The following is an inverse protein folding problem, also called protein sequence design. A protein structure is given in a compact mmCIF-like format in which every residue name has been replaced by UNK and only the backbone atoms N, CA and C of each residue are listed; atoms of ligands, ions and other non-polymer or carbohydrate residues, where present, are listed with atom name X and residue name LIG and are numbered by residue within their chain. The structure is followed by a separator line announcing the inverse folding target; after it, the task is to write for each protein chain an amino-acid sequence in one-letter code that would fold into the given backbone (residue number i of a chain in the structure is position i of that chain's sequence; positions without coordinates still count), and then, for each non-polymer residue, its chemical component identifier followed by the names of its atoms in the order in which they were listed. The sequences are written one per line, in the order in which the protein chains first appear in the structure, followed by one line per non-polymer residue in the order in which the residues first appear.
data_IF_896093533087
#
_entry.id   IF_896093533087
#
_cell.length_a   1.000
_cell.length_b   1.000
_cell.length_c   1.000
_cell.angle_alpha   90.00
_cell.angle_beta   90.00
_cell.angle_gamma   90.00
#
_symmetry.space_group_name_H-M   'P 1'
#
loop_
_entity.id
_entity.type
_entity.pdbx_description
1 polymer ?
#
# COMPACT_ATOMS: atom_id res chain seq x y z
N UNK A 1 -3.04 21.44 -56.64
CA UNK A 1 -2.50 20.86 -55.72
C UNK A 1 -2.46 21.28 -54.46
N UNK A 2 -2.49 20.94 -53.60
CA UNK A 2 -2.11 21.42 -51.94
C UNK A 2 -2.12 20.47 -51.60
N UNK A 3 -0.93 19.96 -50.61
CA UNK A 3 -0.34 19.20 -49.71
C UNK A 3 -0.73 19.50 -48.31
N UNK A 4 -1.62 18.69 -47.56
CA UNK A 4 -2.15 19.36 -46.08
C UNK A 4 -1.05 18.07 -45.65
N UNK A 5 -0.21 18.68 -44.58
CA UNK A 5 0.60 17.34 -44.60
C UNK A 5 -0.05 17.48 -42.23
N UNK A 6 -0.35 16.10 -42.25
CA UNK A 6 -1.16 16.00 -41.49
C UNK A 6 -0.08 15.87 -40.18
N UNK A 7 -0.12 16.44 -39.18
CA UNK A 7 0.77 16.49 -37.96
C UNK A 7 0.44 14.97 -37.16
N UNK A 8 1.44 14.07 -37.13
CA UNK A 8 1.32 13.48 -36.19
C UNK A 8 1.65 13.91 -34.73
N UNK A 9 0.83 13.86 -34.01
CA UNK A 9 1.03 13.96 -32.56
C UNK A 9 0.77 12.70 -32.03
N UNK A 10 1.81 12.48 -31.40
CA UNK A 10 1.97 10.86 -30.62
C UNK A 10 1.79 11.84 -29.05
N UNK A 11 0.60 11.43 -28.66
CA UNK A 11 0.40 11.95 -27.64
C UNK A 11 0.45 10.37 -26.46
N UNK A 12 1.84 10.05 -26.53
CA UNK A 12 2.28 9.27 -25.16
C UNK A 12 1.26 9.68 -24.06
N UNK A 13 0.17 8.92 -23.51
CA UNK A 13 -0.11 9.06 -22.22
C UNK A 13 0.62 7.37 -21.64
N UNK A 14 1.68 8.52 -21.39
CA UNK A 14 2.61 7.82 -20.06
C UNK A 14 1.84 8.03 -18.66
N UNK A 15 1.33 7.09 -18.33
CA UNK A 15 0.43 6.97 -17.03
C UNK A 15 1.79 7.57 -16.35
N UNK A 16 1.79 8.49 -15.59
CA UNK A 16 2.36 9.11 -14.56
C UNK A 16 2.42 8.30 -12.79
N UNK A 17 2.71 7.34 -13.08
CA UNK A 17 3.17 6.25 -11.76
C UNK A 17 4.14 7.42 -10.76
N UNK A 18 3.63 7.99 -10.17
CA UNK A 18 4.14 9.12 -9.40
C UNK A 18 4.50 8.30 -8.08
N UNK A 19 5.80 8.26 -8.04
CA UNK A 19 6.62 7.33 -7.21
C UNK A 19 5.88 7.03 -5.63
N UNK A 20 5.39 5.80 -5.62
CA UNK A 20 4.57 5.65 -3.87
C UNK A 20 6.42 6.31 -3.06
N UNK A 21 5.37 7.12 -1.93
CA UNK A 21 6.33 7.33 -1.08
C UNK A 21 6.42 5.80 0.13
N UNK A 22 7.14 5.60 0.56
CA UNK A 22 7.50 4.88 1.70
C UNK A 22 7.71 5.36 3.09
N UNK A 23 7.32 5.15 3.89
CA UNK A 23 7.20 5.37 5.29
C UNK A 23 8.16 4.33 6.62
N UNK A 24 9.34 4.56 6.59
CA UNK A 24 9.94 2.99 7.31
C UNK A 24 9.65 3.73 8.74
N UNK A 25 10.18 2.53 9.84
CA UNK A 25 10.42 2.46 11.12
C UNK A 25 11.32 1.42 11.29
N UNK A 26 12.65 2.00 11.17
CA UNK A 26 14.05 0.89 11.50
C UNK A 26 14.30 0.97 13.08
N UNK A 27 13.71 1.55 13.57
CA UNK A 27 14.16 1.80 15.36
C UNK A 27 15.73 2.03 15.64
N UNK A 28 16.38 2.84 14.72
CA UNK A 28 17.76 2.57 14.90
C UNK A 28 18.25 3.99 15.50
N UNK A 29 17.41 5.43 15.32
CA UNK A 29 17.34 6.21 16.12
C UNK A 29 17.62 6.19 17.57
N UNK A 30 17.95 6.81 18.64
CA UNK A 30 18.04 6.61 19.97
C UNK A 30 16.42 6.64 20.75
N UNK A 31 15.77 5.91 20.53
CA UNK A 31 14.65 5.92 21.75
C UNK A 31 14.64 5.08 22.75
N UNK A 32 13.94 4.91 24.01
CA UNK A 32 13.75 3.58 24.77
C UNK A 32 14.86 2.74 25.42
N UNK A 33 15.67 3.36 26.11
CA UNK A 33 16.92 2.87 26.34
C UNK A 33 17.38 2.81 27.86
N UNK A 34 15.88 3.00 28.96
CA UNK A 34 15.90 2.98 30.19
C UNK A 34 14.87 2.45 30.88
N UNK A 35 14.21 1.64 29.88
CA UNK A 35 12.98 0.89 30.08
C UNK A 35 12.09 0.82 29.50
N UNK A 36 11.15 0.06 29.93
CA UNK A 36 9.68 0.36 29.19
C UNK A 36 9.06 1.92 29.51
N UNK A 37 8.54 2.64 28.55
CA UNK A 37 8.12 3.39 28.12
C UNK A 37 6.94 4.37 26.84
N UNK A 38 6.34 5.21 26.72
CA UNK A 38 5.76 5.86 25.86
C UNK A 38 6.90 6.96 25.21
N UNK A 39 7.17 6.56 23.92
CA UNK A 39 8.52 7.18 23.06
C UNK A 39 7.45 7.72 22.14
N UNK A 40 8.24 8.84 21.08
CA UNK A 40 8.58 9.09 20.09
C UNK A 40 9.33 9.01 19.19
N UNK A 41 9.22 7.90 17.97
CA UNK A 41 10.35 7.81 17.34
C UNK A 41 10.47 7.95 15.96
N UNK A 42 11.03 9.16 15.28
CA UNK A 42 11.45 9.71 13.84
C UNK A 42 11.13 8.26 13.18
N UNK A 43 11.04 8.11 12.25
CA UNK A 43 11.01 7.48 11.38
C UNK A 43 11.74 8.32 9.15
N UNK A 44 11.18 7.65 8.40
CA UNK A 44 11.26 8.27 7.19
C UNK A 44 10.61 9.53 6.78
N UNK A 45 10.99 10.30 6.31
CA UNK A 45 10.60 11.73 5.73
C UNK A 45 10.30 12.25 6.99
N UNK A 46 10.62 11.80 8.06
CA UNK A 46 10.92 13.07 9.43
C UNK A 46 9.83 12.83 9.79
N UNK A 47 9.22 11.88 10.03
CA UNK A 47 7.13 11.41 10.21
C UNK A 47 7.94 10.55 11.72
N UNK A 48 6.41 11.50 12.44
CA UNK A 48 7.04 10.77 14.38
C UNK A 48 5.70 9.73 14.19
N UNK A 49 6.64 8.38 14.53
CA UNK A 49 5.62 7.20 15.02
C UNK A 49 5.81 7.10 16.67
N UNK A 50 4.97 6.37 17.17
CA UNK A 50 4.54 6.25 18.56
C UNK A 50 4.90 5.04 18.89
N UNK A 51 5.60 4.78 19.88
CA UNK A 51 5.63 3.21 20.70
C UNK A 51 4.75 3.56 22.62
N UNK A 52 4.06 2.98 22.28
CA UNK A 52 3.44 2.89 23.72
C UNK A 52 4.03 1.82 24.46
N UNK A 53 4.04 1.71 25.97
CA UNK A 53 4.98 1.07 26.99
C UNK A 53 5.93 0.01 26.17
N UNK A 54 6.60 0.82 25.20
CA UNK A 54 7.98 -0.27 24.21
C UNK A 54 9.39 -0.22 24.97
N UNK A 55 10.03 -0.87 24.46
CA UNK A 55 11.78 -0.50 24.97
C UNK A 55 11.94 -1.04 23.04
N UNK A 56 13.62 -0.56 23.44
CA UNK A 56 14.77 -0.60 22.09
C UNK A 56 15.23 -2.05 22.30
N UNK A 57 14.71 -2.99 21.50
CA UNK A 57 15.68 -4.40 21.85
C UNK A 57 16.84 -4.28 20.96
N UNK A 58 18.15 -4.52 21.23
CA UNK A 58 19.41 -4.71 21.40
C UNK A 58 20.12 -6.31 20.98
N UNK A 59 19.19 -6.86 20.98
CA UNK A 59 19.48 -8.25 20.97
C UNK A 59 19.01 -9.60 19.76
N UNK A 60 17.33 -8.85 19.90
CA UNK A 60 17.08 -10.20 19.13
C UNK A 60 16.29 -9.11 17.89
N UNK A 61 16.94 -8.55 17.07
CA UNK A 61 17.12 -7.63 16.06
C UNK A 61 17.00 -8.42 14.68
N UNK A 62 16.12 -7.86 13.90
CA UNK A 62 16.05 -8.55 12.13
C UNK A 62 17.27 -7.87 11.74
N UNK A 63 17.13 -6.72 11.50
CA UNK A 63 17.66 -5.35 10.35
C UNK A 63 18.68 -4.98 11.17
N UNK A 64 19.91 -4.40 11.14
CA UNK A 64 20.77 -3.37 11.59
C UNK A 64 21.31 -3.63 12.88
N UNK A 65 20.65 -2.63 14.14
CA UNK A 65 21.38 -3.04 15.55
C UNK A 65 20.35 -3.06 16.69
N UNK A 66 18.87 -2.55 16.18
CA UNK A 66 17.77 -2.84 17.22
C UNK A 66 16.27 -2.76 16.34
N UNK A 67 15.59 -2.96 17.29
CA UNK A 67 14.13 -3.07 17.27
C UNK A 67 12.92 -2.47 18.22
N UNK A 68 12.53 -2.71 17.81
CA UNK A 68 10.82 -2.03 18.88
C UNK A 68 10.27 -3.40 19.41
N UNK A 69 10.64 -3.34 21.32
CA UNK A 69 10.10 -4.48 21.77
C UNK A 69 8.66 -4.15 23.01
N UNK A 70 7.59 -4.52 22.25
CA UNK A 70 6.24 -3.70 23.18
C UNK A 70 6.26 -4.90 24.66
N UNK A 71 5.86 -4.16 26.15
CA UNK A 71 5.68 -4.76 27.12
C UNK A 71 4.88 -6.05 27.30
N UNK A 72 4.87 -6.78 28.42
CA UNK A 72 4.29 -8.31 28.76
C UNK A 72 3.13 -7.73 29.55
N UNK A 73 2.75 -6.49 29.69
CA UNK A 73 2.00 -5.96 30.92
C UNK A 73 1.09 -4.85 30.54
N UNK A 74 -0.26 -5.08 30.04
CA UNK A 74 -1.46 -4.52 29.80
C UNK A 74 -1.32 -4.39 28.34
N UNK A 75 -1.78 -3.38 27.77
CA UNK A 75 -2.60 -2.88 26.33
C UNK A 75 -0.85 -2.02 25.93
N UNK A 76 -0.22 -2.33 24.86
CA UNK A 76 0.56 -1.76 24.16
C UNK A 76 0.62 -2.19 22.87
N UNK A 77 1.07 -0.47 22.04
CA UNK A 77 1.31 -0.45 20.66
C UNK A 77 2.42 0.02 20.12
N UNK A 78 2.86 -0.14 18.94
CA UNK A 78 3.52 0.75 18.01
C UNK A 78 2.68 1.57 16.84
N UNK A 79 2.49 3.00 16.78
CA UNK A 79 1.66 3.44 16.12
C UNK A 79 2.21 4.41 14.74
N UNK A 80 1.96 4.36 13.27
CA UNK A 80 2.60 5.08 12.19
C UNK A 80 2.24 6.63 12.75
N UNK A 81 2.91 7.83 12.05
CA UNK A 81 2.34 8.56 11.85
C UNK A 81 0.77 8.10 11.07
N UNK A 82 -0.13 9.33 10.77
CA UNK A 82 -0.75 9.61 9.81
C UNK A 82 -0.20 9.64 8.28
N UNK A 83 -0.54 8.63 7.40
CA UNK A 83 0.01 8.32 6.17
C UNK A 83 -1.59 8.87 5.14
N UNK A 84 -1.34 9.30 3.89
CA UNK A 84 -2.15 10.21 3.16
C UNK A 84 -2.43 9.24 2.16
N UNK A 85 -3.22 7.99 2.20
CA UNK A 85 -3.42 6.63 1.94
C UNK A 85 -2.42 5.36 2.14
N UNK A 86 -3.04 4.77 2.38
CA UNK A 86 -2.27 3.13 2.36
C UNK A 86 -1.86 2.09 1.35
N UNK A 87 -1.10 2.04 0.93
CA UNK A 87 -0.86 1.22 -0.11
C UNK A 87 -0.58 -0.35 0.37
N UNK A 88 0.74 -0.82 0.73
CA UNK A 88 0.96 -1.94 1.55
C UNK A 88 1.62 -1.44 2.87
N UNK A 89 1.57 -2.93 3.72
CA UNK A 89 1.42 -2.61 5.02
C UNK A 89 2.94 -3.55 5.36
N UNK A 90 4.01 -3.62 5.59
CA UNK A 90 5.04 -4.76 6.49
C UNK A 90 5.94 -4.61 7.45
N UNK A 91 6.06 -5.39 8.16
CA UNK A 91 6.97 -5.12 8.69
C UNK A 91 7.55 -7.21 9.54
N UNK A 92 8.63 -7.01 10.14
CA UNK A 92 9.42 -8.29 10.51
C UNK A 92 8.57 -8.73 11.90
N UNK A 93 8.21 -9.35 12.69
CA UNK A 93 8.05 -9.66 14.00
C UNK A 93 8.06 -10.76 14.43
N UNK A 94 8.35 -11.09 15.82
CA UNK A 94 8.70 -12.38 16.67
C UNK A 94 8.05 -12.20 17.93
N UNK A 95 8.11 -13.52 18.50
CA UNK A 95 7.96 -13.42 19.98
C UNK A 95 9.45 -13.74 20.75
N UNK A 96 8.76 -13.43 21.76
CA UNK A 96 10.19 -13.26 22.75
C UNK A 96 11.10 -14.45 23.49
N UNK A 97 10.08 -15.51 23.71
CA UNK A 97 11.06 -17.01 23.81
C UNK A 97 9.97 -17.87 24.00
N UNK A 98 8.59 -17.91 23.78
CA UNK A 98 7.43 -18.93 22.91
C UNK A 98 6.57 -18.94 23.85
N UNK A 99 6.64 -18.45 25.23
CA UNK A 99 5.74 -18.82 26.36
C UNK A 99 5.23 -17.56 27.53
N UNK A 100 4.21 -17.13 27.64
CA UNK A 100 2.85 -17.69 27.13
C UNK A 100 2.77 -17.50 25.70
N UNK A 101 1.50 -17.94 25.40
CA UNK A 101 1.64 -17.58 23.56
C UNK A 101 1.03 -15.89 23.98
N UNK A 102 1.70 -15.15 22.90
CA UNK A 102 1.08 -14.05 22.24
C UNK A 102 -0.38 -13.36 21.61
N UNK A 103 -0.86 -12.79 21.96
CA UNK A 103 -2.15 -11.78 20.97
C UNK A 103 -1.68 -10.34 20.59
N UNK A 104 -2.08 -10.54 19.24
CA UNK A 104 -2.11 -9.17 19.28
C UNK A 104 -2.36 -8.53 17.57
N UNK A 105 -3.23 -7.58 17.46
CA UNK A 105 -4.07 -7.11 15.65
C UNK A 105 -2.81 -6.02 15.41
N UNK A 106 -3.18 -5.97 13.87
CA UNK A 106 -2.69 -5.03 12.98
C UNK A 106 -3.99 -4.12 12.76
N UNK A 107 -3.93 -2.74 12.99
CA UNK A 107 -5.65 -1.77 12.58
C UNK A 107 -5.05 -1.17 11.82
N UNK A 108 -6.11 -0.14 11.69
CA UNK A 108 -6.49 1.08 10.93
C UNK A 108 -6.71 1.98 11.53
N UNK A 109 -6.91 3.20 11.59
CA UNK A 109 -7.94 4.62 12.11
C UNK A 109 -7.77 5.69 11.45
N UNK A 110 -8.40 6.18 10.92
CA UNK A 110 -8.45 7.91 10.01
C UNK A 110 -8.81 8.79 10.65
N UNK A 111 -9.08 8.91 12.52
CA UNK A 111 -8.92 9.99 13.45
C UNK A 111 -8.09 9.52 14.46
N UNK A 112 -7.56 8.36 14.33
CA UNK A 112 -6.53 8.04 15.60
C UNK A 112 -6.98 7.41 16.77
N UNK A 113 -8.35 7.24 17.10
CA UNK A 113 -8.61 6.92 18.70
C UNK A 113 -9.80 5.60 17.86
N UNK A 114 -10.81 5.60 16.90
CA UNK A 114 -11.74 4.77 16.54
C UNK A 114 -10.50 3.33 15.44
N UNK A 115 -10.47 2.34 16.18
CA UNK A 115 -9.78 1.43 15.23
C UNK A 115 -10.08 0.13 14.63
N UNK A 116 -10.22 0.29 13.00
CA UNK A 116 -10.45 -1.11 12.55
C UNK A 116 -9.46 -1.90 12.53
N UNK A 117 -9.57 -3.26 12.67
CA UNK A 117 -9.03 -4.68 12.72
C UNK A 117 -8.52 -4.55 11.17
N UNK A 118 -7.38 -4.91 10.98
CA UNK A 118 -7.08 -5.34 9.59
C UNK A 118 -6.74 -6.86 9.11
N UNK A 119 -5.92 -7.38 10.62
CA UNK A 119 -5.59 -8.95 10.97
C UNK A 119 -5.43 -8.87 12.68
N UNK A 120 -5.80 -10.33 13.25
CA UNK A 120 -5.38 -10.58 14.51
C UNK A 120 -4.48 -12.01 14.56
N UNK A 121 -4.08 -11.93 15.48
CA UNK A 121 -3.01 -13.09 16.13
C UNK A 121 -3.40 -13.53 16.86
N UNK A 122 -3.56 -14.94 17.24
CA UNK A 122 -4.22 -15.43 18.16
C UNK A 122 -2.95 -16.29 18.86
N UNK A 123 -2.65 -17.02 20.09
CA UNK A 123 -1.44 -18.08 20.64
C UNK A 123 -0.25 -17.79 19.53
N UNK A 124 0.09 -16.90 19.15
CA UNK A 124 1.38 -16.51 18.25
C UNK A 124 2.41 -16.93 19.90
N UNK A 125 3.37 -17.91 19.11
CA UNK A 125 5.01 -18.47 20.00
C UNK A 125 6.09 -18.28 19.16
N UNK A 126 6.27 -17.92 18.11
CA UNK A 126 7.45 -18.01 17.09
C UNK A 126 8.41 -17.42 17.68
N UNK A 127 9.39 -18.22 17.75
CA UNK A 127 11.03 -17.26 18.00
C UNK A 127 11.44 -16.72 16.99
N UNK A 128 11.18 -17.12 15.82
CA UNK A 128 11.96 -16.91 14.46
C UNK A 128 11.21 -15.01 13.52
N UNK A 129 11.78 -14.79 13.71
CA UNK A 129 10.98 -13.07 12.47
C UNK A 129 10.09 -14.35 11.50
N UNK A 130 9.05 -13.60 11.57
CA UNK A 130 8.05 -13.84 10.50
C UNK A 130 7.35 -12.30 9.92
N UNK A 131 6.98 -12.52 8.84
CA UNK A 131 6.82 -11.33 7.81
C UNK A 131 4.96 -11.36 7.66
N UNK A 132 4.69 -9.90 8.12
CA UNK A 132 3.23 -8.85 7.79
C UNK A 132 3.28 -8.58 6.58
N UNK A 133 2.56 -9.25 5.78
CA UNK A 133 2.74 -8.38 4.56
C UNK A 133 1.08 -8.18 4.01
N UNK A 134 0.62 -6.75 4.17
CA UNK A 134 -0.83 -7.05 3.73
C UNK A 134 -1.21 -5.39 2.62
N UNK A 135 -1.67 -5.96 1.38
CA UNK A 135 -2.90 -4.86 0.62
C UNK A 135 -3.54 -4.28 1.40
N UNK A 136 -3.18 -3.40 2.37
CA UNK A 136 -4.49 -2.18 2.77
C UNK A 136 -5.10 -1.74 1.35
N UNK A 137 -4.62 -0.69 0.81
CA UNK A 137 -5.59 -0.50 -0.20
C UNK A 137 -6.56 0.90 -0.13
N UNK A 138 -6.37 1.26 1.07
CA UNK A 138 -7.29 2.55 1.58
C UNK A 138 -6.68 4.12 0.76
N UNK A 139 -7.46 5.25 -0.25
CA UNK A 139 -7.19 6.01 -0.74
C UNK A 139 -6.98 7.06 1.02
N UNK A 140 -7.76 6.80 1.80
CA UNK A 140 -7.99 8.01 3.13
C UNK A 140 -6.75 7.78 3.92
N UNK A 141 -6.36 8.48 4.02
CA UNK A 141 -5.59 9.10 5.54
C UNK A 141 -5.90 8.24 6.75
N UNK A 142 -4.77 7.11 7.04
CA UNK A 142 -4.99 6.15 7.93
C UNK A 142 -3.67 6.27 9.38
N UNK A 143 -4.15 5.84 9.95
CA UNK A 143 -3.30 5.70 10.78
C UNK A 143 -2.32 3.61 10.94
N UNK A 144 -2.01 3.38 11.22
CA UNK A 144 -1.43 1.76 11.23
C UNK A 144 -1.05 1.57 12.69
N UNK A 145 -1.64 0.65 13.43
CA UNK A 145 -0.88 0.56 14.49
C UNK A 145 -1.08 -1.05 14.51
N UNK A 146 0.39 -2.01 15.47
CA UNK A 146 0.03 -3.00 15.75
C UNK A 146 -0.10 -2.63 17.31
N UNK A 147 -1.46 -3.60 17.86
CA UNK A 147 -1.74 -3.57 19.51
C UNK A 147 -1.67 -5.11 19.73
N UNK A 148 -0.15 -5.07 20.64
CA UNK A 148 -0.79 -6.26 21.74
C UNK A 148 -1.60 -6.05 22.93
N UNK A 149 -1.79 -7.62 23.12
CA UNK A 149 -3.04 -7.14 24.58
C UNK A 149 -1.82 -7.71 25.67
N UNK A 150 -0.40 -7.59 25.52
CA UNK A 150 0.52 -7.83 26.36
C UNK A 150 0.52 -8.76 27.28
N UNK A 151 0.16 -9.98 26.83
CA UNK A 151 0.29 -11.49 27.65
C UNK A 151 2.22 -11.97 27.48
N UNK A 152 2.48 -11.58 26.30
CA UNK A 152 4.00 -11.69 26.29
C UNK A 152 4.67 -10.16 25.36
N UNK A 153 5.86 -10.36 25.29
CA UNK A 153 6.59 -9.11 24.41
C UNK A 153 6.56 -9.42 22.86
N UNK A 154 6.10 -8.64 22.46
CA UNK A 154 5.58 -8.76 20.92
C UNK A 154 7.40 -8.25 20.97
N UNK A 155 7.85 -8.55 19.24
CA UNK A 155 9.24 -6.93 19.16
C UNK A 155 9.30 -7.10 17.54
N UNK A 156 9.19 -5.85 16.89
CA UNK A 156 8.83 -5.73 15.99
C UNK A 156 10.50 -4.62 14.82
N UNK A 157 10.22 -4.99 13.72
CA UNK A 157 11.19 -4.20 13.53
C UNK A 157 11.05 -4.33 11.54
N UNK A 158 11.73 -3.34 10.99
CA UNK A 158 12.02 -2.98 9.76
C UNK A 158 10.39 -2.46 9.07
N UNK A 159 9.70 -1.91 9.94
CA UNK A 159 8.28 -1.82 9.23
C UNK A 159 8.48 -0.76 8.56
N UNK A 160 7.58 -0.82 7.25
CA UNK A 160 6.93 -0.35 5.94
C UNK A 160 5.73 -0.03 5.58
N UNK A 161 4.92 1.03 5.41
CA UNK A 161 4.33 1.56 4.78
C UNK A 161 4.31 2.31 3.85
N UNK A 162 3.64 1.67 2.42
CA UNK A 162 3.62 2.55 1.28
C UNK A 162 2.61 3.21 0.91
N UNK A 163 2.96 4.29 0.44
CA UNK A 163 1.15 5.48 -0.20
C UNK A 163 0.39 4.59 -0.86
N UNK A 164 -1.07 5.02 -1.13
CA UNK A 164 -2.21 4.38 -1.80
C UNK A 164 -1.90 4.52 -3.29
N UNK A 165 -1.54 3.32 -4.07
CA UNK A 165 -0.84 3.67 -5.62
C UNK A 165 -1.98 3.64 -6.57
N UNK A 166 -3.51 3.48 -6.01
CA UNK A 166 -4.77 3.38 -6.88
C UNK A 166 -4.52 1.93 -7.13
N UNK A 167 -5.76 1.41 -7.87
CA UNK A 167 -6.00 0.36 -8.34
C UNK A 167 -5.40 0.51 -9.54
N UNK A 168 -4.83 -0.50 -10.29
CA UNK A 168 -5.01 -0.64 -12.10
C UNK A 168 -6.21 -1.04 -12.51
N UNK A 169 -6.57 -0.32 -13.53
CA UNK A 169 -8.39 -0.74 -14.10
C UNK A 169 -8.05 -1.89 -15.01
N UNK A 170 -9.01 -3.01 -14.24
CA UNK A 170 -8.88 -4.27 -15.28
C UNK A 170 -9.17 -4.11 -16.35
N UNK A 171 -9.14 -5.16 -17.34
CA UNK A 171 -9.22 -5.33 -18.80
C UNK A 171 -10.77 -5.38 -18.82
N UNK A 172 -11.38 -4.27 -19.78
CA UNK A 172 -12.97 -4.44 -20.09
C UNK A 172 -13.16 -6.06 -20.60
N UNK A 173 -14.19 -6.18 -20.11
CA UNK A 173 -14.30 -7.86 -20.10
C UNK A 173 -14.66 -8.49 -21.43
N UNK A 174 -15.43 -7.50 -22.24
CA UNK A 174 -15.62 -8.09 -23.53
C UNK A 174 -14.85 -6.56 -25.03
N UNK A 175 -14.83 -7.08 -26.14
CA UNK A 175 -14.75 -6.17 -27.00
C UNK A 175 -16.25 -5.15 -27.28
N UNK A 176 -16.07 -4.32 -28.07
CA UNK A 176 -17.39 -3.51 -28.54
C UNK A 176 -17.58 -4.24 -29.80
N UNK A 177 -18.70 -4.61 -30.70
CA UNK A 177 -19.22 -5.61 -31.75
C UNK A 177 -20.03 -4.30 -32.30
N UNK A 178 -20.16 -5.19 -33.90
CA UNK A 178 -20.73 -4.44 -35.23
C UNK A 178 -20.20 -2.73 -35.86
N UNK A 179 -18.78 -2.89 -35.36
CA UNK A 179 -17.95 -1.95 -36.25
C UNK A 179 -18.51 -1.84 -37.72
N UNK A 180 -18.64 -0.31 -37.74
CA UNK A 180 -18.83 -0.31 -39.24
C UNK A 180 -18.29 1.07 -39.38
N UNK A 181 -17.56 1.33 -40.93
CA UNK A 181 -16.94 3.02 -40.87
C UNK A 181 -17.86 2.85 -42.86
N UNK A 182 -18.83 4.05 -42.81
CA UNK A 182 -19.20 4.13 -44.07
C UNK A 182 -18.75 5.47 -44.03
N UNK A 183 -18.18 5.58 -45.99
CA UNK A 183 -17.63 7.01 -45.91
C UNK A 183 -18.92 7.87 -46.99
N UNK A 184 -19.31 8.93 -45.87
CA UNK A 184 -19.87 9.91 -45.99
C UNK A 184 -19.50 11.33 -46.79
N UNK A 185 -19.10 10.78 -48.00
CA UNK A 185 -18.65 11.79 -48.83
C UNK A 185 -17.05 11.51 -48.89
N UNK A 186 -16.28 13.11 -49.27
CA UNK A 186 -14.63 13.18 -49.47
C UNK A 186 -14.17 13.06 -48.79
N UNK A 187 -14.26 13.79 -47.57
CA UNK A 187 -13.66 14.37 -45.97
C UNK A 187 -14.38 13.97 -44.71
N UNK A 188 -15.57 12.93 -44.95
CA UNK A 188 -16.05 12.23 -43.96
C UNK A 188 -16.24 10.87 -44.10
N UNK A 189 -15.84 10.22 -42.84
CA UNK A 189 -16.42 8.69 -42.35
C UNK A 189 -17.26 8.95 -41.17
N UNK A 190 -18.58 7.92 -41.23
CA UNK A 190 -19.66 7.92 -40.58
C UNK A 190 -18.92 6.37 -39.76
N UNK A 191 -18.79 6.55 -38.08
CA UNK A 191 -18.55 5.48 -37.66
C UNK A 191 -19.61 5.40 -36.76
N UNK A 192 -19.81 3.80 -36.61
CA UNK A 192 -20.94 3.37 -35.60
C UNK A 192 -20.38 1.86 -35.26
N UNK A 193 -20.48 1.68 -33.83
CA UNK A 193 -20.46 0.06 -32.85
C UNK A 193 -21.91 0.40 -32.05
N UNK A 194 -21.39 -1.18 -31.79
CA UNK A 194 -22.39 -1.37 -30.10
C UNK A 194 -21.67 -1.32 -29.13
N UNK A 195 -21.76 -0.93 -28.46
CA UNK A 195 -20.91 -0.74 -26.90
C UNK A 195 -20.60 -2.27 -26.41
N UNK A 196 -19.09 -2.21 -25.93
CA UNK A 196 -18.94 -3.55 -25.24
C UNK A 196 -19.48 -3.29 -24.09
N UNK A 197 -20.17 -4.68 -23.54
CA UNK A 197 -20.64 -5.11 -22.26
C UNK A 197 -20.03 -6.05 -21.39
N UNK A 198 -20.42 -5.68 -20.13
CA UNK A 198 -20.17 -6.82 -19.01
C UNK A 198 -19.53 -6.82 -18.11
N UNK A 199 -19.07 -7.12 -17.30
CA UNK A 199 -18.52 -6.62 -15.34
C UNK A 199 -17.86 -5.58 -15.04
N UNK A 200 -16.75 -5.45 -16.29
CA UNK A 200 -16.11 -4.35 -16.49
C UNK A 200 -16.15 -3.70 -17.62
N UNK A 201 -16.47 -2.51 -17.71
CA UNK A 201 -16.99 -1.46 -18.79
C UNK A 201 -15.50 -1.25 -19.27
N UNK A 202 -14.93 -0.56 -20.64
CA UNK A 202 -13.97 0.36 -20.90
C UNK A 202 -14.48 1.83 -21.17
N UNK A 203 -13.20 2.65 -20.39
CA UNK A 203 -13.13 3.83 -20.10
C UNK A 203 -13.30 4.78 -21.44
N UNK A 204 -13.40 4.37 -22.84
CA UNK A 204 -13.24 4.88 -24.27
C UNK A 204 -12.92 3.98 -24.98
N UNK A 205 -12.74 4.08 -26.25
CA UNK A 205 -12.56 2.74 -27.41
C UNK A 205 -11.20 4.09 -28.48
N UNK A 206 -10.46 2.54 -28.85
CA UNK A 206 -8.98 3.53 -29.62
C UNK A 206 -9.53 3.29 -30.86
N UNK A 207 -10.32 4.21 -31.92
CA UNK A 207 -9.93 3.42 -33.22
C UNK A 207 -8.71 3.89 -33.82
N UNK A 208 -8.33 2.86 -34.53
CA UNK A 208 -7.02 2.92 -35.47
C UNK A 208 -7.79 3.01 -36.88
N UNK A 209 -7.37 4.05 -37.70
CA UNK A 209 -7.51 3.63 -39.22
C UNK A 209 -5.86 4.21 -40.28
N UNK A 210 -5.88 3.01 -41.26
CA UNK A 210 -4.55 3.33 -41.66
C UNK A 210 -5.01 2.88 -43.10
N UNK A 211 -4.28 3.56 -44.40
CA UNK A 211 -4.29 3.20 -46.12
C UNK A 211 -3.96 2.03 -46.51
N UNK A 212 -2.66 1.31 -45.29
CA UNK A 212 -2.13 0.25 -45.76
C UNK A 212 -2.61 -1.07 -45.25
N UNK A 213 -3.71 -1.55 -44.08
CA UNK A 213 -4.38 -2.57 -43.85
C UNK A 213 -3.05 -3.08 -42.83
N UNK A 214 -2.34 -2.77 -42.57
CA UNK A 214 -1.45 -3.14 -41.27
C UNK A 214 -1.20 -2.10 -40.35
N UNK A 215 -1.39 -2.55 -39.28
CA UNK A 215 -1.38 -2.08 -37.50
C UNK A 215 -0.56 -2.49 -37.02
N UNK A 216 0.93 -2.20 -37.03
CA UNK A 216 2.26 -2.44 -36.45
C UNK A 216 2.45 -1.51 -35.43
#
# INVERSE_FOLDING_TARGET
MKKSVLFFALVLCVSMVWGQTTYLQDFESSWGTSGYGTYTVTGSQGKNWTVDQGLREATKVYEGSHACRLDDGGTQYLVSPSIDGIGNVTFHYRHWDGSPTLVFSVEKSDDGNTWTEIASFSSFSNISYQIFNQDVNDENANYIRVQSDGSERLIIDSFSITDYAGSVDPEPSNYPTSFTATANGYDQVDLSWTDATGTTLPDGYLIKANETGTFT
#
